data_IF_526538648304
#
_entry.id   IF_526538648304
#
_cell.length_a   1.000
_cell.length_b   1.000
_cell.length_c   1.000
_cell.angle_alpha   90.00
_cell.angle_beta   90.00
_cell.angle_gamma   90.00
#
_symmetry.space_group_name_H-M   'P 1'
#
loop_
_entity.id
_entity.type
_entity.pdbx_description
1 polymer ?
#
# COMPACT_ATOMS: atom_id res chain seq x y z
N UNK A 1 3.06 21.17 -0.05
CA UNK A 1 3.89 20.75 1.17
C UNK A 1 3.29 19.92 2.25
N UNK A 2 3.26 19.11 2.65
CA UNK A 2 2.36 18.73 3.60
C UNK A 2 3.26 18.32 5.21
N UNK A 3 2.81 18.88 6.15
CA UNK A 3 3.19 19.03 7.43
C UNK A 3 2.43 18.28 8.04
N UNK A 4 2.74 17.08 8.77
CA UNK A 4 1.93 16.33 9.98
C UNK A 4 2.82 16.30 11.42
N UNK A 5 2.01 16.60 12.52
CA UNK A 5 2.24 16.71 13.82
C UNK A 5 1.46 16.12 14.79
N UNK A 6 1.25 14.72 14.88
CA UNK A 6 -0.32 14.23 15.37
C UNK A 6 -0.26 13.44 16.22
N UNK A 7 -0.98 13.31 17.78
CA UNK A 7 -0.78 12.18 18.61
C UNK A 7 -2.45 11.72 18.59
N UNK A 8 -2.57 10.94 19.16
CA UNK A 8 -3.96 10.01 19.40
C UNK A 8 -3.75 8.55 20.07
N UNK A 9 -4.50 8.75 21.28
CA UNK A 9 -4.58 7.12 21.58
C UNK A 9 -5.33 6.75 21.18
N UNK A 10 -4.46 5.26 20.75
CA UNK A 10 -5.63 3.96 19.93
C UNK A 10 -5.28 2.54 21.48
N UNK A 11 -6.55 1.85 20.51
CA UNK A 11 -6.23 0.73 21.68
C UNK A 11 -6.28 -0.25 20.32
N UNK A 12 -5.28 -1.08 20.34
CA UNK A 12 -4.81 -1.87 19.24
C UNK A 12 -4.84 -3.75 19.70
N UNK A 13 -4.73 -4.40 18.74
CA UNK A 13 -4.86 -6.20 19.02
C UNK A 13 -3.84 -6.60 20.35
N UNK A 14 -2.83 -5.51 20.62
CA UNK A 14 -1.77 -5.49 21.74
C UNK A 14 -1.92 -5.08 22.76
N UNK A 15 -3.25 -4.01 22.89
CA UNK A 15 -3.01 -3.25 24.06
C UNK A 15 -2.84 -1.45 23.86
N UNK A 16 -3.12 -0.43 24.85
CA UNK A 16 -3.23 0.62 24.23
C UNK A 16 -1.77 0.94 24.36
N UNK A 17 -2.15 1.87 22.49
CA UNK A 17 -0.75 2.19 22.29
C UNK A 17 -1.07 4.14 21.72
N UNK A 18 -0.01 4.71 21.65
CA UNK A 18 -0.54 6.03 21.20
C UNK A 18 0.50 6.27 19.66
N UNK A 19 -0.46 6.51 18.89
CA UNK A 19 -0.16 7.20 17.10
C UNK A 19 0.41 8.71 17.65
N UNK A 20 1.53 8.59 17.04
CA UNK A 20 2.63 9.68 17.17
C UNK A 20 3.27 9.90 16.16
N UNK A 21 2.87 10.88 15.07
CA UNK A 21 3.38 10.74 13.84
C UNK A 21 4.14 12.04 13.74
N UNK A 22 5.07 12.66 13.22
CA UNK A 22 5.65 14.10 12.96
C UNK A 22 6.28 13.40 11.69
N UNK A 23 5.65 13.81 10.84
CA UNK A 23 6.18 13.58 8.91
C UNK A 23 5.77 15.02 8.54
N UNK A 24 6.97 15.11 7.23
CA UNK A 24 6.86 16.24 6.38
C UNK A 24 7.00 15.32 5.01
N UNK A 25 6.22 15.82 4.00
CA UNK A 25 5.99 15.57 2.38
C UNK A 25 5.91 16.27 1.77
N UNK A 26 6.95 16.21 0.63
CA UNK A 26 6.88 17.51 -0.14
C UNK A 26 5.32 17.10 -1.50
N UNK A 27 5.37 18.12 -2.14
CA UNK A 27 4.01 18.23 -3.00
C UNK A 27 4.66 17.33 -4.57
N UNK A 28 3.54 16.27 -4.62
CA UNK A 28 3.45 15.48 -5.46
C UNK A 28 4.39 14.37 -5.26
N UNK A 29 5.07 13.74 -3.96
CA UNK A 29 5.66 12.98 -3.49
C UNK A 29 4.35 11.74 -3.67
N UNK A 30 5.29 10.45 -4.31
CA UNK A 30 4.66 9.20 -3.87
C UNK A 30 5.08 8.58 -3.09
N UNK A 31 4.67 8.58 -1.12
CA UNK A 31 4.37 7.92 -0.40
C UNK A 31 4.04 6.78 0.37
N UNK A 32 4.68 5.61 0.57
CA UNK A 32 3.87 4.45 1.06
C UNK A 32 4.62 4.15 2.33
N UNK A 33 3.29 4.02 3.43
CA UNK A 33 2.98 3.92 4.53
C UNK A 33 2.85 2.34 5.07
N UNK A 34 4.07 1.19 5.39
CA UNK A 34 3.97 0.26 5.81
C UNK A 34 4.37 -0.37 7.40
N UNK A 35 3.94 -1.41 7.51
CA UNK A 35 4.58 -2.06 9.01
C UNK A 35 3.51 -3.13 9.16
N UNK A 36 3.62 -3.83 10.26
CA UNK A 36 2.58 -4.39 11.16
C UNK A 36 0.70 -3.99 11.42
N UNK A 37 0.23 -4.96 11.15
CA UNK A 37 -1.10 -5.01 11.30
C UNK A 37 -1.18 -4.37 12.52
N UNK A 38 -2.40 -3.36 12.49
CA UNK A 38 -2.54 -2.77 14.19
C UNK A 38 -1.42 -1.62 14.22
N UNK A 39 -0.56 -1.03 13.21
CA UNK A 39 0.47 -0.12 13.65
C UNK A 39 -0.07 0.94 13.78
N UNK A 40 -1.22 1.84 13.00
CA UNK A 40 -2.38 2.69 13.23
C UNK A 40 -2.03 3.65 12.35
N UNK A 41 -2.12 2.07 10.81
CA UNK A 41 -1.55 3.06 9.24
C UNK A 41 -3.31 3.41 8.27
N UNK A 42 -3.71 2.52 8.98
CA UNK A 42 -5.46 3.25 8.47
C UNK A 42 -5.84 4.23 9.29
N UNK A 43 -5.47 4.44 10.60
CA UNK A 43 -5.85 5.07 11.63
C UNK A 43 -5.45 6.46 11.40
N UNK A 44 -3.93 6.52 10.54
CA UNK A 44 -3.14 7.79 10.23
C UNK A 44 -3.98 8.23 8.71
N UNK A 45 -4.37 7.41 7.68
CA UNK A 45 -5.27 7.52 6.61
C UNK A 45 -6.29 8.84 6.90
N UNK A 46 -7.50 8.00 7.92
CA UNK A 46 -8.91 8.51 8.58
C UNK A 46 -8.38 9.70 8.71
N UNK A 47 -7.16 10.34 9.77
CA UNK A 47 -6.83 11.48 10.62
C UNK A 47 -6.79 12.23 9.33
N UNK A 48 -6.02 12.16 8.25
CA UNK A 48 -5.52 12.91 6.99
C UNK A 48 -6.40 13.17 6.79
N UNK A 49 -7.79 12.25 6.39
CA UNK A 49 -9.03 12.39 5.91
C UNK A 49 -9.93 13.51 6.52
N UNK A 50 -9.89 13.40 7.73
CA UNK A 50 -10.52 14.18 8.88
C UNK A 50 -11.94 13.22 9.48
N UNK A 51 -11.85 11.88 9.08
CA UNK A 51 -12.24 10.75 9.26
C UNK A 51 -12.37 10.65 10.71
N UNK A 52 -11.59 10.62 11.52
CA UNK A 52 -10.72 10.15 12.45
C UNK A 52 -10.26 11.47 13.37
N UNK A 53 -10.81 11.60 14.33
CA UNK A 53 -10.20 12.64 15.54
C UNK A 53 -8.78 12.88 15.98
N UNK A 54 -7.96 13.62 15.94
CA UNK A 54 -6.63 13.43 16.93
C UNK A 54 -6.40 14.87 17.91
N UNK A 55 -5.41 15.07 18.47
CA UNK A 55 -4.44 16.54 18.39
C UNK A 55 -3.43 16.60 17.42
N UNK A 56 -3.34 18.00 18.03
CA UNK A 56 -1.87 18.20 17.15
C UNK A 56 -2.23 18.77 15.74
N UNK A 57 -1.61 19.29 14.46
CA UNK A 57 -1.31 19.94 13.88
C UNK A 57 -1.26 19.63 12.54
N UNK A 58 -1.82 19.77 11.34
CA UNK A 58 -1.98 19.21 10.14
C UNK A 58 -1.83 20.50 8.75
N UNK A 59 -1.56 20.61 8.44
CA UNK A 59 -1.09 21.66 7.27
C UNK A 59 -0.21 21.12 6.09
N UNK A 60 -1.50 21.60 4.88
CA UNK A 60 -1.68 21.27 3.47
C UNK A 60 -1.22 21.91 2.57
N UNK A 61 -0.17 22.12 1.67
CA UNK A 61 0.28 23.47 1.35
C UNK A 61 0.05 24.88 1.82
N UNK A 62 0.03 25.42 2.46
CA UNK A 62 0.25 26.79 3.58
C UNK A 62 -1.45 26.82 4.12
N UNK A 63 -2.23 25.34 3.89
CA UNK A 63 -3.54 25.60 4.93
C UNK A 63 -3.73 24.52 6.55
N UNK A 64 -4.08 25.55 7.01
CA UNK A 64 -4.27 24.32 8.33
C UNK A 64 -5.48 23.81 8.13
N UNK A 65 -5.35 22.28 8.23
CA UNK A 65 -6.08 21.46 8.13
C UNK A 65 -6.75 20.73 9.67
N UNK A 66 -5.98 21.04 10.59
CA UNK A 66 -6.05 20.86 11.88
C UNK A 66 -5.50 21.39 13.04
N UNK A 67 -5.55 21.96 13.85
CA UNK A 67 -4.53 22.49 14.75
C UNK A 67 -5.50 22.21 16.24
N UNK A 68 -5.04 22.75 17.31
CA UNK A 68 -5.34 22.68 18.67
C UNK A 68 -6.81 23.27 18.83
N UNK A 69 -7.14 24.65 18.10
CA UNK A 69 -8.37 25.02 18.39
C UNK A 69 -9.56 24.27 17.27
N UNK A 70 -9.16 24.42 15.49
CA UNK A 70 -9.53 24.09 14.69
C UNK A 70 -9.64 22.77 14.02
N UNK A 71 -10.73 22.04 13.06
CA UNK A 71 -10.28 21.21 12.25
C UNK A 71 -11.39 21.52 11.30
N UNK A 72 -10.99 21.62 9.58
CA UNK A 72 -11.50 21.49 8.49
C UNK A 72 -12.29 20.10 8.64
N UNK A 73 -13.73 20.21 8.35
CA UNK A 73 -14.00 19.37 8.45
C UNK A 73 -14.15 18.04 6.88
N UNK A 74 -14.27 17.19 6.64
CA UNK A 74 -14.02 16.47 5.46
C UNK A 74 -14.31 17.23 4.12
N UNK A 75 -15.17 17.64 4.21
CA UNK A 75 -16.02 18.15 2.75
C UNK A 75 -14.84 19.37 2.55
N UNK A 76 -14.94 20.06 3.16
CA UNK A 76 -13.36 21.25 2.80
C UNK A 76 -12.62 20.65 2.73
N UNK A 77 -11.48 19.36 3.13
CA UNK A 77 -10.36 18.97 2.94
C UNK A 77 -10.49 18.76 1.34
N UNK A 78 -9.48 19.16 0.16
CA UNK A 78 -9.08 18.67 -0.98
C UNK A 78 -8.64 17.39 -1.12
N UNK A 79 -9.49 16.05 -0.55
CA UNK A 79 -9.09 15.05 -1.04
C UNK A 79 -9.35 13.60 -1.31
N UNK A 80 -8.59 12.86 -1.76
CA UNK A 80 -9.11 11.65 -2.49
C UNK A 80 -9.06 10.83 -1.39
N UNK A 81 -9.85 9.92 -1.41
CA UNK A 81 -9.60 8.75 -0.64
C UNK A 81 -10.60 7.51 -1.59
N UNK A 82 -9.20 6.58 -1.68
CA UNK A 82 -9.84 5.17 -2.11
C UNK A 82 -9.88 3.97 -0.67
N UNK A 83 -10.68 3.62 -0.75
CA UNK A 83 -11.29 2.27 0.47
C UNK A 83 -10.72 1.02 0.07
N UNK A 84 -10.63 0.29 1.32
CA UNK A 84 -9.78 -0.60 0.63
C UNK A 84 -11.37 -2.04 0.12
N UNK A 85 -12.44 -1.39 0.47
CA UNK A 85 -13.71 -1.92 -0.06
C UNK A 85 -14.41 -1.03 -0.78
N UNK A 86 -13.82 -0.40 -1.68
CA UNK A 86 -13.99 0.09 -2.77
C UNK A 86 -15.18 1.24 -2.46
N UNK A 87 -15.79 1.14 -1.62
CA UNK A 87 -17.06 1.99 -0.97
C UNK A 87 -18.22 2.82 -2.37
N UNK A 88 -18.20 1.65 -3.42
CA UNK A 88 -18.95 2.88 -4.93
C UNK A 88 -20.70 2.66 -4.28
N UNK A 89 -21.25 3.61 -4.56
CA UNK A 89 -22.64 3.84 -4.31
C UNK A 89 -23.65 2.65 -5.85
N UNK A 90 -23.90 1.50 -4.90
CA UNK A 90 -24.34 0.20 -5.75
C UNK A 90 -25.70 0.74 -6.43
N UNK A 91 -26.54 1.59 -6.12
CA UNK A 91 -27.46 2.09 -6.89
C UNK A 91 -27.50 3.25 -7.66
N UNK A 92 -25.70 3.55 -8.34
CA UNK A 92 -25.57 4.58 -9.48
C UNK A 92 -24.89 4.16 -10.14
N UNK A 93 -24.53 4.01 -11.62
CA UNK A 93 -23.80 3.62 -12.58
C UNK A 93 -22.41 4.15 -12.22
N UNK A 94 -21.31 3.41 -13.29
CA UNK A 94 -20.08 4.15 -12.77
C UNK A 94 -20.06 5.68 -12.99
N UNK A 95 -20.50 6.19 -14.26
CA UNK A 95 -20.23 7.42 -14.57
C UNK A 95 -21.10 8.61 -13.40
N UNK A 96 -22.07 7.97 -12.95
CA UNK A 96 -23.04 8.70 -11.26
C UNK A 96 -22.22 8.71 -10.81
N UNK A 97 -20.79 7.39 -10.18
CA UNK A 97 -20.14 7.41 -9.34
C UNK A 97 -19.14 8.42 -9.77
N UNK A 98 -18.80 8.50 -10.38
CA UNK A 98 -18.20 9.87 -10.86
C UNK A 98 -18.17 11.30 -10.59
N UNK A 99 -19.26 11.42 -11.36
CA UNK A 99 -19.97 12.67 -11.82
C UNK A 99 -20.92 13.06 -9.80
N UNK A 100 -20.85 12.27 -8.98
CA UNK A 100 -21.66 12.38 -7.80
C UNK A 100 -20.55 13.62 -6.72
N UNK A 101 -18.93 12.86 -7.04
CA UNK A 101 -18.53 14.20 -6.62
C UNK A 101 -18.27 15.08 -7.27
N UNK A 102 -18.09 15.28 -8.52
CA UNK A 102 -18.60 17.00 -9.08
C UNK A 102 -18.98 16.19 -10.70
N UNK A 103 -19.51 17.43 -11.13
CA UNK A 103 -20.20 17.24 -12.18
C UNK A 103 -19.44 18.05 -13.43
N UNK A 104 -18.31 17.28 -13.50
CA UNK A 104 -17.53 17.36 -14.66
C UNK A 104 -16.89 16.41 -15.46
N UNK A 105 -18.00 16.26 -16.76
CA UNK A 105 -18.23 15.30 -17.27
C UNK A 105 -16.90 15.22 -18.59
N UNK A 106 -15.66 16.14 -18.58
CA UNK A 106 -14.77 16.13 -19.36
C UNK A 106 -13.80 15.05 -18.73
N UNK A 107 -13.61 15.70 -17.18
CA UNK A 107 -12.55 15.19 -16.35
C UNK A 107 -13.27 13.31 -16.37
N UNK A 108 -14.64 13.31 -15.90
CA UNK A 108 -14.70 12.02 -16.08
C UNK A 108 -14.52 10.98 -17.55
N UNK A 109 -14.91 11.34 -18.58
CA UNK A 109 -14.53 11.23 -19.83
C UNK A 109 -13.27 10.44 -19.56
N UNK A 110 -12.47 11.38 -19.42
CA UNK A 110 -10.48 11.35 -19.42
C UNK A 110 -10.41 10.24 -18.27
N UNK A 111 -10.58 10.09 -17.25
CA UNK A 111 -10.78 9.03 -16.37
C UNK A 111 -11.03 7.53 -16.55
N UNK A 112 -12.39 7.81 -17.11
CA UNK A 112 -12.28 6.40 -17.83
C UNK A 112 -11.75 5.84 -18.68
N UNK A 113 -11.38 7.17 -19.74
CA UNK A 113 -10.33 6.10 -20.49
C UNK A 113 -9.26 5.89 -20.43
N UNK A 114 -8.36 6.55 -19.83
CA UNK A 114 -7.14 6.65 -19.03
C UNK A 114 -7.10 5.39 -18.28
N UNK A 115 -8.60 4.29 -17.71
CA UNK A 115 -8.61 3.16 -16.81
C UNK A 115 -9.30 2.22 -17.67
N UNK A 116 -9.46 2.30 -18.83
CA UNK A 116 -10.45 1.38 -19.96
C UNK A 116 -11.72 1.35 -19.60
N UNK A 117 -12.46 2.13 -18.93
CA UNK A 117 -13.59 2.17 -18.23
C UNK A 117 -14.26 2.55 -19.76
N UNK A 118 -14.10 3.21 -20.43
CA UNK A 118 -14.96 3.72 -21.22
C UNK A 118 -16.24 3.10 -21.39
N UNK A 119 -15.66 1.92 -21.69
CA UNK A 119 -17.23 0.99 -22.69
C UNK A 119 -18.41 0.43 -21.49
N UNK A 120 -17.50 0.64 -20.04
CA UNK A 120 -18.22 -0.06 -19.11
C UNK A 120 -19.33 1.01 -18.24
N UNK A 121 -18.84 2.08 -18.95
CA UNK A 121 -19.64 3.76 -18.26
C UNK A 121 -20.95 3.75 -17.54
N UNK A 122 -22.35 2.55 -18.19
CA UNK A 122 -23.71 2.88 -17.85
C UNK A 122 -23.77 1.53 -16.60
N UNK A 123 -22.92 0.80 -16.45
CA UNK A 123 -23.13 -0.53 -15.64
C UNK A 123 -22.79 -0.50 -14.29
N UNK A 124 -23.94 -1.15 -13.25
CA UNK A 124 -23.33 -0.74 -12.38
C UNK A 124 -22.40 -0.98 -11.38
N UNK A 125 -22.15 -0.86 -10.24
CA UNK A 125 -20.67 -1.49 -10.05
C UNK A 125 -20.58 -2.91 -9.36
N UNK A 126 -22.33 -3.60 -8.69
CA UNK A 126 -22.66 -4.95 -9.03
C UNK A 126 -21.83 -5.98 -9.81
N UNK A 127 -21.94 -5.13 -11.23
CA UNK A 127 -21.87 -6.56 -12.63
C UNK A 127 -20.30 -5.84 -12.74
N UNK A 128 -19.32 -5.50 -11.87
CA UNK A 128 -18.11 -5.11 -12.44
C UNK A 128 -16.55 -6.28 -11.23
N UNK A 129 -15.40 -6.80 -11.88
CA UNK A 129 -14.60 -7.39 -11.60
C UNK A 129 -14.11 -6.34 -10.39
N UNK A 130 -13.40 -7.17 -9.48
CA UNK A 130 -12.89 -6.43 -8.24
C UNK A 130 -11.90 -5.49 -8.61
N UNK A 131 -10.62 -5.58 -9.82
CA UNK A 131 -10.05 -4.61 -10.72
C UNK A 131 -10.84 -3.10 -11.24
N UNK A 132 -12.01 -3.73 -11.86
CA UNK A 132 -12.98 -2.64 -12.35
C UNK A 132 -13.53 -1.59 -11.19
N UNK A 133 -13.78 -2.17 -9.78
CA UNK A 133 -14.13 -1.69 -8.85
C UNK A 133 -13.38 -0.91 -8.24
N UNK A 134 -11.98 -1.40 -8.43
CA UNK A 134 -10.96 -1.00 -7.91
C UNK A 134 -10.73 0.93 -8.36
N UNK A 135 -10.59 0.68 -10.22
CA UNK A 135 -10.33 1.64 -10.98
C UNK A 135 -11.57 2.36 -10.72
N UNK A 136 -12.67 2.14 -10.61
CA UNK A 136 -14.21 3.21 -10.46
C UNK A 136 -13.76 3.58 -9.16
N UNK A 137 -13.02 3.51 -8.32
CA UNK A 137 -12.82 3.44 -6.73
C UNK A 137 -11.81 5.07 -7.15
N UNK A 138 -10.78 4.46 -7.74
CA UNK A 138 -9.24 5.34 -8.03
C UNK A 138 -10.03 6.78 -8.92
N UNK A 139 -11.08 6.47 -9.95
CA UNK A 139 -11.43 7.81 -10.62
C UNK A 139 -12.52 8.30 -10.08
N UNK A 140 -13.10 7.81 -9.35
CA UNK A 140 -14.10 8.68 -8.17
C UNK A 140 -13.12 10.09 -7.48
N UNK A 141 -12.23 9.13 -6.37
CA UNK A 141 -11.32 9.81 -6.00
C UNK A 141 -10.42 11.03 -6.51
N UNK A 142 -10.23 10.98 -8.00
CA UNK A 142 -9.94 11.58 -8.68
C UNK A 142 -10.64 12.96 -9.10
N UNK A 143 -11.73 12.62 -8.87
CA UNK A 143 -13.02 13.64 -9.54
C UNK A 143 -12.96 14.94 -9.09
N UNK A 144 -12.61 15.51 -7.98
CA UNK A 144 -12.14 15.97 -7.23
C UNK A 144 -11.17 17.23 -6.76
N UNK A 145 -10.19 16.54 -7.82
CA UNK A 145 -8.99 16.55 -8.37
C UNK A 145 -8.27 17.74 -6.79
N UNK A 146 -7.46 16.52 -5.85
CA UNK A 146 -7.60 16.44 -4.62
C UNK A 146 -6.20 16.91 -4.48
N UNK A 147 -5.60 17.52 -3.84
CA UNK A 147 -4.31 18.06 -3.26
C UNK A 147 -3.65 16.88 -2.43
N UNK A 148 -4.48 15.78 -1.90
CA UNK A 148 -4.35 14.44 -1.07
C UNK A 148 -4.63 13.42 -1.55
N UNK A 149 -3.94 12.10 -2.12
CA UNK A 149 -4.72 11.35 -2.37
C UNK A 149 -4.59 10.05 -1.18
N UNK A 150 -5.06 9.80 -1.27
CA UNK A 150 -5.17 8.60 0.30
C UNK A 150 -5.71 7.31 -0.03
N UNK A 151 -4.52 6.33 -0.40
CA UNK A 151 -5.27 5.00 -0.50
C UNK A 151 -4.82 3.96 0.24
N UNK A 152 -6.27 3.41 1.12
CA UNK A 152 -5.73 2.14 2.10
C UNK A 152 -5.78 0.48 1.38
N UNK A 153 -4.47 0.08 1.22
CA UNK A 153 -4.21 -1.15 0.40
C UNK A 153 -4.55 -1.35 -0.75
N UNK A 154 -5.01 -0.98 -2.15
CA UNK A 154 -5.50 -0.43 -3.43
C UNK A 154 -5.81 -1.67 -3.83
N UNK A 155 -4.66 -2.53 -3.90
CA UNK A 155 -3.95 -3.41 -4.55
C UNK A 155 -4.38 -5.20 -4.21
N UNK A 156 -4.68 -4.81 -2.56
CA UNK A 156 -4.67 -5.84 -1.89
C UNK A 156 -5.58 -7.02 -2.37
N UNK A 157 -6.59 -6.80 -3.16
CA UNK A 157 -8.02 -8.23 -3.28
C UNK A 157 -7.45 -8.68 -4.96
N UNK A 158 -6.34 -8.33 -5.70
CA UNK A 158 -6.10 -8.56 -7.10
C UNK A 158 -5.09 -9.29 -7.09
N UNK A 159 -4.94 -10.72 -8.62
CA UNK A 159 -4.33 -11.40 -8.80
C UNK A 159 -3.21 -10.29 -9.37
N UNK A 160 -1.96 -11.46 -9.78
CA UNK A 160 -0.91 -11.16 -10.20
C UNK A 160 -0.82 -9.75 -11.54
N UNK A 161 -1.66 -10.41 -12.48
CA UNK A 161 -1.37 -10.02 -13.87
C UNK A 161 -2.73 -8.22 -13.80
N UNK A 162 -3.60 -8.37 -13.22
CA UNK A 162 -4.22 -7.13 -12.81
C UNK A 162 -3.80 -6.34 -11.98
N UNK A 163 -3.13 -6.80 -11.02
CA UNK A 163 -1.81 -5.85 -10.02
C UNK A 163 -1.26 -5.14 -10.40
N UNK A 164 -0.10 -5.65 -11.43
CA UNK A 164 0.56 -5.08 -12.25
C UNK A 164 0.16 -3.75 -13.26
N UNK A 165 -1.09 -4.38 -13.77
CA UNK A 165 -1.67 -3.69 -14.95
C UNK A 165 -2.41 -1.91 -14.14
N UNK A 166 -3.13 -1.99 -12.87
CA UNK A 166 -3.54 -1.13 -11.72
C UNK A 166 -2.12 -0.34 -11.52
N UNK A 167 -1.48 -0.83 -11.42
CA UNK A 167 0.15 -0.37 -11.00
C UNK A 167 0.72 0.84 -12.22
N UNK A 168 1.02 0.40 -13.11
CA UNK A 168 1.11 1.27 -14.45
C UNK A 168 -0.18 2.74 -14.35
N UNK A 169 -1.73 1.85 -14.05
CA UNK A 169 -2.34 3.45 -14.44
C UNK A 169 -2.53 4.31 -12.93
N UNK A 170 -2.28 3.42 -12.21
CA UNK A 170 -1.70 4.55 -10.94
C UNK A 170 -0.57 5.71 -10.65
N UNK A 171 0.05 4.89 -11.48
CA UNK A 171 1.59 5.91 -11.88
C UNK A 171 1.39 6.92 -12.90
N UNK A 172 0.56 6.17 -14.37
CA UNK A 172 -0.40 7.33 -14.97
C UNK A 172 -0.81 8.52 -14.23
N UNK A 173 -1.97 8.12 -13.70
CA UNK A 173 -3.07 9.14 -12.83
C UNK A 173 -2.01 9.95 -11.75
N UNK A 174 -1.39 9.44 -11.11
CA UNK A 174 -0.02 10.18 -10.34
C UNK A 174 0.38 11.06 -10.85
N UNK A 175 1.10 11.02 -12.10
CA UNK A 175 1.68 11.66 -13.19
C UNK A 175 1.21 13.15 -13.46
N UNK A 176 -0.35 12.53 -14.31
CA UNK A 176 -1.25 13.21 -14.86
C UNK A 176 -1.56 14.30 -13.93
N UNK A 177 -2.00 13.81 -12.99
CA UNK A 177 -2.78 15.23 -12.02
C UNK A 177 -1.49 15.92 -11.21
N UNK A 178 -0.39 15.43 -10.49
CA UNK A 178 0.23 15.44 -9.86
C UNK A 178 0.45 15.78 -8.37
N UNK A 179 -0.68 14.61 -7.89
CA UNK A 179 -1.46 14.84 -6.31
C UNK A 179 -0.20 14.53 -5.66
N UNK A 180 -0.35 14.70 -4.54
CA UNK A 180 0.63 14.16 -3.39
C UNK A 180 -0.25 12.92 -3.11
N UNK A 181 0.46 11.43 -2.87
CA UNK A 181 -0.30 10.21 -2.56
C UNK A 181 0.37 9.52 -1.66
N UNK A 182 -0.57 9.34 -0.49
CA UNK A 182 -0.11 8.16 0.37
C UNK A 182 -1.08 6.94 0.58
N UNK A 183 -0.06 5.82 0.42
CA UNK A 183 -0.51 4.75 0.17
C UNK A 183 -0.02 3.66 0.99
N UNK A 184 -0.77 2.86 1.74
CA UNK A 184 -0.79 2.39 2.75
C UNK A 184 -0.55 0.50 1.44
N UNK A 185 0.54 0.13 1.72
CA UNK A 185 0.73 -1.43 1.29
C UNK A 185 1.85 -2.05 2.47
N UNK A 186 1.53 -3.53 2.79
CA UNK A 186 2.38 -4.44 2.74
C UNK A 186 3.07 -4.82 2.10
N UNK A 187 3.08 -5.36 0.26
CA UNK A 187 3.83 -5.39 -0.56
C UNK A 187 4.97 -4.77 -0.92
N UNK A 188 6.12 -5.23 -0.66
CA UNK A 188 7.47 -4.85 -1.05
C UNK A 188 7.87 -4.42 -2.47
N UNK A 189 6.89 -5.32 -3.53
CA UNK A 189 7.07 -5.00 -5.04
C UNK A 189 6.29 -3.65 -5.34
N UNK A 190 4.96 -3.43 -4.84
CA UNK A 190 3.83 -2.76 -5.14
C UNK A 190 4.82 -1.08 -4.13
N UNK A 191 5.45 -1.31 -3.17
CA UNK A 191 6.32 -0.35 -2.76
C UNK A 191 7.13 -0.16 -3.50
N UNK A 192 8.08 -1.03 -4.22
CA UNK A 192 9.20 -0.08 -4.69
C UNK A 192 8.80 0.33 -6.36
N UNK A 193 7.64 0.14 -6.92
CA UNK A 193 7.53 0.49 -8.30
C UNK A 193 6.32 1.30 -8.05
N UNK A 194 6.59 1.79 -6.89
CA UNK A 194 4.80 2.61 -7.01
C UNK A 194 5.64 4.26 -5.72
N UNK A 195 6.32 4.20 -5.28
CA UNK A 195 6.16 5.32 -4.28
C UNK A 195 8.12 5.92 -4.22
N UNK A 196 8.01 7.18 -4.26
CA UNK A 196 9.50 7.42 -3.85
C UNK A 196 10.03 7.46 -3.09
N UNK A 197 9.43 7.43 -1.88
CA UNK A 197 9.48 7.55 0.21
C UNK A 197 8.52 6.21 0.25
N UNK A 198 9.32 5.30 1.39
CA UNK A 198 8.88 4.91 2.28
C UNK A 198 8.72 5.11 3.57
N UNK A 199 7.55 5.43 4.45
CA UNK A 199 7.82 5.58 5.95
C UNK A 199 6.92 3.98 6.48
N UNK A 200 8.02 3.91 7.12
CA UNK A 200 7.61 1.95 8.08
C UNK A 200 7.08 3.14 9.10
N UNK A 201 5.84 2.50 10.21
CA UNK A 201 5.50 2.80 11.26
C UNK A 201 4.88 1.76 12.33
N UNK A 202 5.77 1.60 13.02
CA UNK A 202 5.49 0.55 14.09
C UNK A 202 5.10 0.92 15.36
N UNK A 203 3.87 0.35 16.05
CA UNK A 203 3.32 0.72 17.48
C UNK A 203 2.83 2.18 17.34
N UNK A 204 2.29 2.72 16.36
CA UNK A 204 2.40 4.05 16.31
C UNK A 204 3.17 5.27 16.03
N UNK A 205 4.53 4.66 16.06
CA UNK A 205 5.49 5.57 15.62
C UNK A 205 6.40 5.38 14.51
N UNK A 206 6.89 6.48 13.80
CA UNK A 206 7.39 6.39 12.65
C UNK A 206 9.44 5.64 13.37
N UNK A 207 9.22 4.33 12.37
CA UNK A 207 10.76 4.13 12.78
C UNK A 207 11.80 4.35 11.52
N UNK A 208 11.63 4.33 10.50
CA UNK A 208 12.06 4.13 9.26
C UNK A 208 11.54 5.18 8.94
N UNK A 209 12.09 5.85 7.77
CA UNK A 209 11.90 6.94 7.07
C UNK A 209 13.23 7.13 5.61
N UNK A 210 12.69 6.94 4.22
CA UNK A 210 13.30 7.04 3.13
C UNK A 210 13.32 6.53 1.81
N UNK A 211 13.87 6.33 0.99
CA UNK A 211 13.93 5.40 0.12
C UNK A 211 13.75 4.32 -0.59
N UNK A 212 12.69 3.73 -0.95
CA UNK A 212 12.53 2.37 -1.30
C UNK A 212 13.69 1.31 -1.22
N UNK A 213 14.62 1.45 -1.87
CA UNK A 213 15.79 1.11 -2.44
C UNK A 213 15.94 0.67 -0.27
N UNK A 214 16.61 1.63 -0.01
CA UNK A 214 16.91 1.78 1.26
C UNK A 214 16.35 0.89 2.47
N UNK A 215 15.14 1.21 2.75
CA UNK A 215 14.43 0.33 3.64
C UNK A 215 13.88 -0.74 3.25
N UNK A 216 13.81 -1.34 2.05
CA UNK A 216 13.46 -2.65 1.54
C UNK A 216 14.39 -3.88 1.42
N UNK A 217 15.30 -3.16 0.59
CA UNK A 217 16.58 -4.53 0.17
C UNK A 217 17.61 -4.36 1.37
N UNK A 218 17.52 -5.20 2.49
CA UNK A 218 18.38 -5.62 3.38
C UNK A 218 19.12 -6.59 2.88
N UNK A 219 20.46 -6.05 1.83
CA UNK A 219 21.50 -6.48 2.11
C UNK A 219 22.64 -6.74 3.23
N UNK A 220 22.64 -7.64 3.50
CA UNK A 220 23.59 -7.95 5.02
C UNK A 220 24.57 -8.66 4.47
N UNK A 221 25.90 -8.24 4.40
CA UNK A 221 27.17 -8.91 4.05
C UNK A 221 26.78 -9.25 2.83
N UNK A 222 27.85 -10.25 2.24
CA UNK A 222 28.05 -11.18 1.07
C UNK A 222 26.79 -12.35 0.65
N UNK A 223 25.59 -11.82 1.32
CA UNK A 223 24.62 -12.73 0.71
C UNK A 223 23.62 -12.12 -0.59
N UNK A 224 23.57 -11.87 -1.44
CA UNK A 224 23.19 -11.42 -3.05
C UNK A 224 21.22 -11.52 -2.82
N UNK A 225 20.65 -12.71 -2.33
CA UNK A 225 19.15 -13.16 -2.20
C UNK A 225 19.69 -13.74 -0.79
N UNK A 226 18.70 -13.41 -0.16
CA UNK A 226 17.35 -13.82 1.32
C UNK A 226 16.09 -13.50 1.10
N UNK A 227 15.24 -14.62 1.46
CA UNK A 227 13.93 -15.26 1.59
C UNK A 227 13.65 -15.33 2.85
N UNK A 228 12.77 -15.30 3.34
CA UNK A 228 11.81 -15.58 4.29
C UNK A 228 11.11 -16.53 3.66
N UNK A 229 11.15 -17.98 4.06
CA UNK A 229 9.86 -18.77 3.87
C UNK A 229 10.22 -19.45 5.11
N UNK A 230 9.07 -20.94 5.55
CA UNK A 230 8.05 -21.58 6.12
C UNK A 230 8.54 -23.01 5.85
N UNK A 231 9.31 -23.27 6.51
CA UNK A 231 9.83 -24.95 6.50
C UNK A 231 8.71 -25.83 6.67
N UNK A 232 8.23 -26.39 5.82
CA UNK A 232 7.15 -27.31 5.85
C UNK A 232 7.24 -28.47 5.88
N UNK A 233 8.66 -29.26 5.16
CA UNK A 233 8.97 -30.76 5.33
C UNK A 233 10.59 -31.34 5.26
N UNK A 234 11.22 -31.73 5.69
CA UNK A 234 12.31 -32.41 5.55
C UNK A 234 12.86 -33.66 4.91
N UNK A 235 12.79 -34.04 4.17
CA UNK A 235 12.97 -36.04 3.44
C UNK A 235 14.32 -35.91 3.53
N UNK A 236 14.39 -36.80 4.25
CA UNK A 236 15.95 -37.56 3.92
C UNK A 236 15.43 -38.69 2.01
N UNK A 237 16.53 -38.47 1.56
CA UNK A 237 16.98 -39.14 0.27
C UNK A 237 18.30 -39.46 -0.29
N UNK A 238 18.59 -40.90 0.40
CA UNK A 238 20.22 -41.17 0.28
C UNK A 238 21.17 -40.87 1.60
N UNK A 239 22.07 -40.03 1.20
CA UNK A 239 22.46 -39.44 1.83
C UNK A 239 22.57 -38.10 2.14
N UNK A 240 21.52 -37.65 1.32
CA UNK A 240 21.38 -35.92 1.46
C UNK A 240 20.17 -35.60 2.13
N UNK A 241 19.88 -34.73 2.80
CA UNK A 241 18.49 -34.36 2.69
C UNK A 241 18.21 -33.21 2.13
N UNK A 242 16.47 -32.83 2.01
CA UNK A 242 15.96 -32.22 1.31
C UNK A 242 14.77 -31.70 2.19
N UNK A 243 15.02 -30.11 2.22
CA UNK A 243 14.33 -29.47 3.11
C UNK A 243 12.89 -28.64 1.52
N UNK A 244 11.64 -29.05 1.67
CA UNK A 244 10.63 -28.09 0.83
C UNK A 244 10.31 -26.98 1.96
N UNK A 245 10.35 -25.43 1.11
CA UNK A 245 10.29 -24.27 2.15
C UNK A 245 9.11 -23.60 1.13
N UNK A 246 7.83 -23.04 1.73
CA UNK A 246 7.40 -22.32 1.32
C UNK A 246 7.40 -20.59 1.16
N UNK A 247 8.22 -20.03 -0.24
CA UNK A 247 8.54 -19.18 0.02
C UNK A 247 7.22 -18.21 -0.96
N UNK A 248 6.70 -16.89 -0.17
CA UNK A 248 5.28 -16.51 -0.66
C UNK A 248 4.51 -17.72 -1.45
N UNK A 249 4.06 -17.59 -2.53
CA UNK A 249 3.26 -18.70 -3.17
C UNK A 249 4.12 -19.83 -3.65
N UNK A 250 5.44 -19.57 -3.46
CA UNK A 250 6.45 -21.08 -4.46
C UNK A 250 6.61 -21.98 -3.79
N UNK A 251 6.80 -23.38 -3.48
CA UNK A 251 7.56 -24.10 -3.11
C UNK A 251 9.12 -24.29 -3.76
N UNK A 252 10.36 -24.10 -3.07
CA UNK A 252 11.40 -24.62 -3.06
C UNK A 252 11.85 -25.53 -2.56
N UNK A 253 12.38 -26.70 -3.23
CA UNK A 253 13.45 -27.73 -2.62
C UNK A 253 15.23 -26.96 -2.47
N UNK A 254 15.71 -27.31 -1.55
CA UNK A 254 16.58 -27.10 -1.12
C UNK A 254 17.38 -28.41 -0.10
N UNK A 255 18.80 -28.51 -0.93
CA UNK A 255 19.97 -29.98 -0.49
C UNK A 255 20.22 -29.09 1.14
N UNK A 256 20.26 -29.30 2.03
CA UNK A 256 20.89 -29.35 3.38
C UNK A 256 21.58 -30.59 4.00
N UNK A 257 22.25 -30.05 5.21
CA UNK A 257 23.44 -30.79 5.97
C UNK A 257 22.77 -31.44 7.11
N UNK A 258 22.97 -32.20 7.33
CA UNK A 258 22.99 -33.41 8.07
C UNK A 258 22.79 -32.98 9.90
N UNK A 259 23.84 -31.56 9.67
CA UNK A 259 23.78 -31.03 11.26
C UNK A 259 22.57 -29.70 10.95
N UNK A 260 21.99 -28.64 9.32
CA UNK A 260 21.26 -28.24 9.36
C UNK A 260 19.83 -28.74 9.88
N UNK A 261 19.71 -30.00 9.68
CA UNK A 261 18.54 -30.72 9.96
C UNK A 261 18.25 -31.15 11.27
N UNK A 262 19.65 -31.09 12.25
CA UNK A 262 19.22 -31.12 13.65
C UNK A 262 18.81 -29.56 14.34
N UNK A 263 18.76 -28.60 13.73
CA UNK A 263 18.45 -27.07 14.39
C UNK A 263 17.25 -26.47 13.56
N UNK A 264 16.68 -27.68 12.73
CA UNK A 264 15.19 -27.09 12.03
C UNK A 264 14.00 -27.67 12.49
N UNK A 265 13.22 -27.09 12.21
CA UNK A 265 11.95 -27.63 12.65
C UNK A 265 11.02 -27.29 11.52
N UNK A 266 10.11 -28.30 11.50
CA UNK A 266 8.77 -28.07 10.33
C UNK A 266 7.81 -27.00 10.98
N UNK A 267 7.20 -25.98 10.32
CA UNK A 267 6.72 -25.15 10.84
C UNK A 267 7.32 -23.88 11.25
N UNK A 268 8.66 -23.85 10.99
CA UNK A 268 9.39 -22.50 11.65
C UNK A 268 9.84 -21.95 10.37
N UNK A 269 9.80 -20.53 10.93
CA UNK A 269 10.19 -19.35 9.68
C UNK A 269 11.91 -19.56 9.31
N UNK A 270 12.36 -19.67 8.08
CA UNK A 270 13.63 -19.83 8.20
C UNK A 270 13.87 -18.46 7.05
N UNK A 271 15.26 -17.96 7.37
CA UNK A 271 15.68 -17.50 6.01
C UNK A 271 16.74 -18.30 5.13
N UNK A 272 16.03 -18.39 3.86
CA UNK A 272 17.06 -19.16 2.94
C UNK A 272 17.86 -17.81 1.82
N UNK A 273 18.97 -18.28 1.70
CA UNK A 273 19.96 -17.18 1.18
C UNK A 273 21.04 -17.95 0.46
N UNK A 274 21.31 -17.54 -0.57
CA UNK A 274 22.59 -17.62 -1.80
C UNK A 274 23.74 -17.58 -1.51
N UNK A 275 24.78 -17.46 -1.17
CA UNK A 275 26.57 -16.95 -1.54
C UNK A 275 26.54 -16.86 -2.68
N UNK A 276 26.89 -15.73 -3.26
CA UNK A 276 27.06 -15.15 -4.87
C UNK A 276 27.23 -16.44 -5.95
N UNK A 277 26.07 -16.13 -6.52
CA UNK A 277 26.63 -17.19 -8.01
C UNK A 277 25.67 -16.13 -9.04
N UNK A 278 26.66 -16.01 -10.16
CA UNK A 278 25.72 -15.48 -11.45
C UNK A 278 24.30 -15.90 -11.63
N UNK A 279 23.14 -14.95 -11.29
CA UNK A 279 22.01 -15.09 -11.39
C UNK A 279 21.61 -15.50 -12.93
N UNK A 280 20.90 -16.41 -13.50
CA UNK A 280 20.73 -16.20 -14.59
C UNK A 280 18.86 -16.06 -14.97
N UNK A 281 19.01 -14.75 -15.84
CA UNK A 281 17.86 -15.00 -15.84
C UNK A 281 17.01 -15.26 -17.00
N UNK A 282 16.62 -16.08 -17.10
CA UNK A 282 15.54 -16.55 -18.50
C UNK A 282 14.29 -15.91 -18.30
N UNK A 283 13.82 -15.51 -20.23
CA UNK A 283 12.68 -15.02 -20.21
C UNK A 283 11.72 -16.27 -20.44
#
# INVERSE_FOLDING_TARGET
MISININKKLHGSQGAMNLNVDLQIQSKDFVAVTGLSGSGKTTLLRILAGLEKSTGTIIVDDEIWQDDKSSLSVQKRQIGFVFQDYALFENMSIEENLLYVQKDRDLANKLLEMTELSSLRKRSPDSLSGGQKQRVSLCRALMNRPKLLLMDEPLSALDVDMRTKLQNEILALHKEFGTTTIMISHDPSEIYRLASRVVVLNQGKIINDGKPKNILLKTKGSQKFSFEGELLDIKKVDVIYIAIIAIGQQLVEIVISSEEVKNLQVGQKIQVGTKAFNPTISQ
#
